data_IF_053722279666
#
_entry.id   IF_053722279666
#
_cell.length_a   1.000
_cell.length_b   1.000
_cell.length_c   1.000
_cell.angle_alpha   90.00
_cell.angle_beta   90.00
_cell.angle_gamma   90.00
#
_symmetry.space_group_name_H-M   'P 1'
#
loop_
_entity.id
_entity.type
_entity.pdbx_description
1 polymer ?
#
# COMPACT_ATOMS: atom_id res chain seq x y z
N UNK A 1 1.19 -10.12 2.26
CA UNK A 1 1.02 -9.68 3.33
C UNK A 1 0.56 -8.17 3.16
N UNK A 2 0.67 -7.57 4.22
CA UNK A 2 1.18 -5.94 4.92
C UNK A 2 2.53 -5.58 4.58
N UNK A 3 3.05 -4.79 3.96
CA UNK A 3 4.25 -3.99 3.89
C UNK A 3 4.29 -2.85 3.25
N UNK A 4 5.55 -1.66 4.15
CA UNK A 4 5.48 -0.66 3.67
C UNK A 4 6.64 -0.46 3.65
N UNK A 5 6.93 1.01 2.72
CA UNK A 5 8.44 1.39 2.83
C UNK A 5 9.04 2.35 4.08
N UNK A 6 10.04 2.59 4.04
CA UNK A 6 10.45 3.36 5.12
C UNK A 6 10.27 5.06 4.84
N UNK A 7 10.58 5.77 5.34
CA UNK A 7 9.82 7.57 4.60
C UNK A 7 10.87 7.85 3.86
N UNK A 8 12.42 7.92 4.39
CA UNK A 8 13.73 8.24 3.70
C UNK A 8 13.90 7.42 2.37
N UNK A 9 13.59 6.31 1.95
CA UNK A 9 13.69 5.46 1.12
C UNK A 9 12.25 5.69 -0.04
N UNK A 10 11.15 5.61 0.87
CA UNK A 10 10.16 6.12 0.01
C UNK A 10 10.61 7.23 -1.46
N UNK A 11 10.86 8.72 -0.13
CA UNK A 11 10.93 10.03 -0.81
C UNK A 11 12.19 10.15 -1.89
N UNK A 12 13.06 9.69 -1.80
CA UNK A 12 14.15 9.09 -2.26
C UNK A 12 14.07 8.52 -3.65
N UNK A 13 13.19 7.31 -3.86
CA UNK A 13 12.43 6.26 -4.40
C UNK A 13 11.51 7.28 -5.82
N UNK A 14 10.71 7.85 -4.86
CA UNK A 14 10.13 9.33 -6.42
C UNK A 14 11.11 9.66 -7.23
N UNK A 15 12.18 10.20 -6.87
CA UNK A 15 13.15 10.51 -7.52
C UNK A 15 13.77 9.43 -8.53
N UNK A 16 14.03 8.10 -8.46
CA UNK A 16 14.87 6.78 -9.07
C UNK A 16 13.94 6.34 -9.93
N UNK A 17 12.82 5.75 -9.47
CA UNK A 17 11.45 5.29 -9.91
C UNK A 17 10.34 6.20 -9.88
N UNK A 18 9.54 7.42 -10.44
CA UNK A 18 8.67 7.69 -10.14
C UNK A 18 7.28 6.93 -10.28
N UNK A 19 7.79 5.54 -11.31
CA UNK A 19 6.99 4.43 -12.01
C UNK A 19 6.88 3.41 -10.83
N UNK A 20 7.23 3.22 -9.76
CA UNK A 20 7.89 1.71 -9.07
C UNK A 20 6.28 1.15 -8.99
N UNK A 21 5.80 1.62 -8.50
CA UNK A 21 4.64 0.91 -7.90
C UNK A 21 3.36 0.30 -9.65
N UNK A 22 3.41 1.22 -10.54
CA UNK A 22 2.88 1.15 -11.57
C UNK A 22 3.81 -0.33 -12.58
N UNK A 23 4.96 0.11 -12.47
CA UNK A 23 6.19 -1.09 -12.88
C UNK A 23 6.04 -2.26 -12.29
N UNK A 24 6.04 -2.08 -10.93
CA UNK A 24 5.75 -3.43 -10.04
C UNK A 24 4.77 -4.16 -10.17
N UNK A 25 3.36 -3.63 -10.12
CA UNK A 25 2.27 -4.27 -10.57
C UNK A 25 2.35 -4.52 -12.23
N UNK A 26 2.67 -4.06 -13.20
CA UNK A 26 2.58 -4.77 -14.49
C UNK A 26 3.77 -5.57 -14.54
N UNK A 27 4.82 -5.80 -13.85
CA UNK A 27 6.05 -7.18 -14.06
C UNK A 27 5.84 -7.97 -12.84
N UNK A 28 4.70 -8.10 -12.14
CA UNK A 28 4.19 -9.20 -11.20
C UNK A 28 3.45 -9.32 -12.39
N UNK A 29 2.78 -9.29 -12.87
CA UNK A 29 1.73 -9.68 -13.83
C UNK A 29 1.96 -10.46 -14.73
N UNK A 30 3.32 -10.01 -15.46
CA UNK A 30 3.83 -10.53 -16.27
C UNK A 30 5.14 -12.12 -16.13
N UNK A 31 5.24 -11.80 -15.04
CA UNK A 31 5.96 -12.89 -14.42
C UNK A 31 4.87 -14.10 -13.34
N UNK A 32 3.83 -13.94 -14.02
CA UNK A 32 2.66 -14.76 -13.21
C UNK A 32 2.60 -14.68 -11.75
N UNK A 33 3.04 -13.29 -10.95
CA UNK A 33 2.67 -13.19 -9.35
C UNK A 33 1.74 -12.30 -9.93
N UNK A 34 0.35 -12.60 -9.63
CA UNK A 34 -0.78 -12.14 -9.81
C UNK A 34 -1.04 -11.36 -8.54
N UNK A 35 -1.35 -10.52 -8.63
CA UNK A 35 -1.82 -10.05 -7.42
C UNK A 35 -3.36 -10.21 -6.83
N UNK A 36 -3.26 -11.06 -5.69
CA UNK A 36 -4.42 -11.53 -4.94
C UNK A 36 -5.17 -10.49 -3.82
N UNK A 37 -6.48 -10.62 -3.50
CA UNK A 37 -6.99 -9.94 -2.45
C UNK A 37 -8.18 -10.70 -2.28
N UNK A 38 -8.32 -10.86 -0.88
CA UNK A 38 -9.74 -11.32 -0.39
C UNK A 38 -10.30 -10.54 -0.18
N UNK A 39 -11.70 -10.41 -0.67
CA UNK A 39 -12.76 -9.86 -0.28
C UNK A 39 -13.20 -10.54 0.95
N UNK A 40 -13.82 -9.26 2.05
CA UNK A 40 -14.18 -9.21 3.34
C UNK A 40 -14.99 -8.72 3.71
N UNK A 41 -15.86 -9.05 4.54
CA UNK A 41 -17.76 -8.00 5.15
C UNK A 41 -17.66 -8.25 6.51
N UNK A 42 -17.48 -6.71 7.27
CA UNK A 42 -17.79 -6.65 8.75
C UNK A 42 -19.12 -6.90 7.98
N UNK A 43 -20.33 -7.59 9.44
CA UNK A 43 -21.56 -8.04 8.78
C UNK A 43 -21.86 -7.27 10.50
N UNK A 44 -22.83 -6.32 10.70
CA UNK A 44 -23.32 -5.81 12.10
C UNK A 44 -25.21 -5.91 11.41
N UNK A 45 -25.93 -6.45 12.30
CA UNK A 45 -27.37 -6.74 12.17
C UNK A 45 -27.85 -4.89 12.31
N UNK A 46 -29.04 -4.82 12.12
CA UNK A 46 -29.64 -3.81 11.98
C UNK A 46 -29.88 -3.58 13.47
N UNK A 47 -30.50 -4.07 14.51
CA UNK A 47 -30.38 -4.00 15.67
C UNK A 47 -29.46 -3.28 16.16
N UNK A 48 -27.92 -3.73 15.81
CA UNK A 48 -26.81 -3.19 16.55
C UNK A 48 -26.25 -1.57 16.55
N UNK A 49 -27.07 -1.11 15.46
CA UNK A 49 -26.73 -0.03 14.71
C UNK A 49 -25.87 1.39 15.75
N UNK A 50 -26.50 1.18 17.03
CA UNK A 50 -26.47 2.16 18.35
C UNK A 50 -25.08 0.98 19.88
N UNK A 51 -25.05 0.09 19.18
CA UNK A 51 -24.54 -0.51 19.59
C UNK A 51 -22.94 -0.20 20.08
N UNK A 52 -22.21 0.60 19.42
CA UNK A 52 -21.15 0.81 19.56
C UNK A 52 -20.68 2.55 20.19
N UNK A 53 -19.28 2.47 20.70
CA UNK A 53 -18.87 4.02 21.17
C UNK A 53 -19.22 5.30 20.35
N UNK A 54 -18.96 4.60 19.33
CA UNK A 54 -18.92 5.37 18.29
C UNK A 54 -20.10 5.27 16.87
N UNK A 55 -20.64 6.09 15.94
CA UNK A 55 -21.48 6.10 14.91
C UNK A 55 -21.02 5.22 13.70
N UNK A 56 -21.93 4.05 13.57
CA UNK A 56 -21.66 3.57 12.20
C UNK A 56 -21.39 4.09 10.68
N UNK A 57 -22.14 5.35 10.44
CA UNK A 57 -22.36 5.90 10.08
C UNK A 57 -21.16 7.57 9.67
N UNK A 58 -20.45 7.14 10.47
CA UNK A 58 -19.13 8.14 10.67
C UNK A 58 -17.65 7.41 9.89
N UNK A 59 -17.78 8.24 8.58
CA UNK A 59 -16.58 7.20 8.03
C UNK A 59 -15.23 7.71 8.45
N UNK A 60 -15.21 8.57 9.73
CA UNK A 60 -13.88 9.20 10.30
C UNK A 60 -13.36 7.54 11.51
N UNK A 61 -14.78 6.84 11.86
CA UNK A 61 -14.45 6.19 12.57
C UNK A 61 -14.27 4.29 11.71
N UNK A 62 -13.14 3.68 12.15
CA UNK A 62 -13.42 2.08 11.74
C UNK A 62 -14.06 1.52 12.98
N UNK A 63 -14.74 0.41 12.38
CA UNK A 63 -14.95 -0.66 13.20
C UNK A 63 -13.97 -1.86 13.42
N UNK A 64 -13.60 -1.80 14.59
CA UNK A 64 -12.56 -3.10 14.73
C UNK A 64 -12.36 -4.22 14.96
N UNK A 65 -11.75 -5.12 14.70
CA UNK A 65 -11.61 -6.36 13.80
C UNK A 65 -12.19 -6.70 15.19
N UNK A 66 -11.74 -7.10 16.40
CA UNK A 66 -11.81 -7.50 17.55
C UNK A 66 -13.23 -7.23 18.62
N UNK A 67 -14.22 -6.08 17.76
CA UNK A 67 -15.70 -6.21 17.74
C UNK A 67 -16.20 -6.78 16.92
N UNK A 68 -16.01 -6.58 15.96
CA UNK A 68 -16.92 -7.41 14.45
C UNK A 68 -15.53 -7.53 13.70
N UNK A 69 -15.68 -9.35 13.48
CA UNK A 69 -14.12 -9.99 12.90
C UNK A 69 -14.68 -9.91 11.45
N UNK A 70 -13.53 -9.32 10.13
CA UNK A 70 -14.15 -9.65 8.82
C UNK A 70 -13.87 -11.18 8.52
N UNK A 71 -15.54 -11.57 7.76
CA UNK A 71 -15.60 -12.74 7.18
C UNK A 71 -15.45 -13.03 5.66
N UNK A 72 -14.75 -14.27 5.40
CA UNK A 72 -13.99 -14.07 3.97
C UNK A 72 -15.32 -14.10 2.78
N UNK A 73 -15.42 -13.66 1.92
CA UNK A 73 -16.72 -14.02 1.29
C UNK A 73 -16.08 -14.42 -0.40
N UNK A 74 -14.83 -13.77 -0.83
CA UNK A 74 -14.11 -14.53 -2.01
C UNK A 74 -12.94 -13.79 -2.22
N UNK A 75 -12.44 -14.06 -3.51
CA UNK A 75 -11.07 -14.17 -3.90
C UNK A 75 -11.12 -13.25 -5.64
N UNK A 76 -10.17 -11.79 -5.43
CA UNK A 76 -10.37 -11.38 -6.41
C UNK A 76 -8.15 -11.47 -7.40
N UNK A 77 -8.21 -11.98 -8.19
CA UNK A 77 -7.17 -12.44 -9.23
C UNK A 77 -6.86 -11.50 -10.27
N UNK A 78 -6.06 -10.49 -9.93
CA UNK A 78 -5.22 -9.59 -11.47
C UNK A 78 -4.09 -10.12 -12.19
N UNK A 79 -4.80 -10.97 -13.47
CA UNK A 79 -4.15 -11.25 -14.07
C UNK A 79 -4.06 -10.90 -15.65
N UNK A 80 -4.04 -9.88 -16.23
CA UNK A 80 -3.83 -8.87 -17.27
C UNK A 80 -3.75 -8.27 -17.19
N UNK A 81 -2.35 -7.36 -17.97
CA UNK A 81 -2.24 -5.65 -17.44
C UNK A 81 -3.15 -5.06 -19.24
N UNK A 82 -3.41 -4.09 -18.69
CA UNK A 82 -4.32 -3.55 -20.00
C UNK A 82 -3.61 -3.75 -21.57
N UNK A 83 -4.03 -3.43 -22.69
CA UNK A 83 -3.31 -3.56 -23.96
C UNK A 83 -3.11 -2.11 -24.16
N UNK A 84 -4.20 -1.00 -23.35
CA UNK A 84 -3.81 0.45 -23.80
C UNK A 84 -3.90 1.13 -22.48
N UNK A 85 -2.91 2.25 -21.87
CA UNK A 85 -3.23 2.56 -20.49
C UNK A 85 -4.34 3.72 -20.66
N UNK A 86 -4.53 4.47 -21.93
CA UNK A 86 -5.44 5.49 -22.21
C UNK A 86 -6.58 4.90 -22.15
N UNK A 87 -7.05 4.11 -23.29
CA UNK A 87 -8.29 3.09 -23.47
C UNK A 87 -8.72 2.60 -22.54
N UNK A 88 -8.01 1.86 -21.41
CA UNK A 88 -8.55 0.88 -20.30
C UNK A 88 -8.48 1.35 -18.96
N UNK A 89 -7.31 2.26 -18.79
CA UNK A 89 -7.27 2.91 -17.14
C UNK A 89 -7.81 4.27 -17.54
N UNK A 90 -6.85 5.16 -17.86
CA UNK A 90 -7.26 6.73 -17.97
C UNK A 90 -9.03 7.29 -18.11
N UNK A 91 -9.37 6.30 -18.77
CA UNK A 91 -10.76 6.44 -19.63
C UNK A 91 -11.70 5.33 -18.43
N UNK A 92 -11.64 4.61 -17.41
CA UNK A 92 -11.68 3.95 -16.73
C UNK A 92 -12.94 4.96 -15.62
N UNK A 93 -14.30 4.12 -15.58
CA UNK A 93 -15.26 5.17 -14.40
C UNK A 93 -15.56 4.43 -13.89
N UNK A 94 -15.08 4.83 -11.96
CA UNK A 94 -15.84 4.39 -11.42
C UNK A 94 -16.40 5.36 -10.39
N UNK A 95 -17.75 4.71 -10.06
CA UNK A 95 -18.51 5.14 -9.08
C UNK A 95 -19.04 4.58 -7.75
N UNK A 96 -19.38 4.86 -7.13
CA UNK A 96 -19.89 3.98 -5.63
C UNK A 96 -20.74 4.01 -5.35
N UNK A 97 -21.93 4.58 -6.63
CA UNK A 97 -23.02 4.59 -7.02
C UNK A 97 -23.59 3.66 -8.00
N UNK A 98 -22.53 2.92 -8.38
CA UNK A 98 -23.23 2.08 -9.46
C UNK A 98 -23.21 0.49 -8.81
N UNK A 99 -23.95 0.27 -7.73
CA UNK A 99 -24.21 -0.74 -6.86
C UNK A 99 -25.51 -1.65 -7.95
N UNK A 100 -26.07 -2.62 -7.19
CA UNK A 100 -26.62 -3.95 -8.05
C UNK A 100 -27.37 -4.43 -6.75
N UNK A 101 -29.16 -5.08 -7.20
CA UNK A 101 -29.75 -5.29 -6.25
C UNK A 101 -28.93 -6.35 -5.35
N UNK A 102 -29.44 -6.12 -4.11
CA UNK A 102 -28.84 -7.04 -3.09
C UNK A 102 -27.54 -5.70 -2.52
N UNK A 103 -27.28 -4.71 -3.06
CA UNK A 103 -26.95 -3.87 -1.81
C UNK A 103 -27.82 -2.44 -1.81
N UNK A 104 -27.28 -1.99 -1.07
CA UNK A 104 -27.97 -0.66 -0.91
C UNK A 104 -26.98 0.42 -0.02
N UNK A 105 -27.36 1.72 -0.17
CA UNK A 105 -26.18 2.45 0.98
C UNK A 105 -27.17 2.82 1.99
N UNK A 106 -25.83 3.82 3.00
CA UNK A 106 -26.51 4.59 4.36
C UNK A 106 -26.53 5.96 4.39
N UNK A 107 -26.77 6.07 5.40
CA UNK A 107 -26.70 7.78 5.88
C UNK A 107 -25.76 8.67 5.72
N UNK A 108 -24.42 7.69 5.29
CA UNK A 108 -23.17 8.16 5.90
C UNK A 108 -23.20 9.61 5.16
N UNK A 109 -22.73 11.06 5.69
CA UNK A 109 -23.17 11.98 4.95
C UNK A 109 -22.01 12.46 4.31
N UNK A 110 -20.84 11.30 4.10
CA UNK A 110 -19.60 11.67 2.74
C UNK A 110 -19.81 11.01 1.49
N UNK A 111 -20.64 9.43 2.02
CA UNK A 111 -21.27 8.45 0.90
C UNK A 111 -21.98 9.27 0.46
N UNK A 112 -23.34 10.00 0.89
CA UNK A 112 -24.37 10.45 -0.25
C UNK A 112 -23.85 11.94 -0.81
N UNK A 113 -22.80 12.32 -0.42
CA UNK A 113 -22.03 13.29 -1.08
C UNK A 113 -21.25 13.17 -2.35
N UNK A 114 -20.68 11.85 -2.19
CA UNK A 114 -20.18 10.55 -3.31
C UNK A 114 -21.40 10.28 -4.38
N UNK A 115 -22.40 10.28 -4.22
CA UNK A 115 -23.40 9.66 -5.19
C UNK A 115 -23.90 10.97 -6.14
N UNK A 116 -23.56 11.79 -5.68
CA UNK A 116 -23.70 12.79 -7.14
C UNK A 116 -22.11 13.08 -7.77
N UNK A 117 -21.30 13.18 -6.61
CA UNK A 117 -20.10 13.75 -7.20
C UNK A 117 -19.43 13.00 -8.43
N UNK A 118 -19.49 11.41 -8.68
CA UNK A 118 -18.77 10.62 -9.58
C UNK A 118 -19.37 10.41 -10.26
N UNK A 119 -20.61 10.51 -11.12
CA UNK A 119 -21.52 10.83 -12.35
C UNK A 119 -21.74 12.54 -13.01
N UNK A 120 -21.55 13.07 -12.18
CA UNK A 120 -21.13 14.93 -12.57
C UNK A 120 -19.35 15.32 -13.35
N UNK A 121 -18.83 14.77 -12.63
CA UNK A 121 -17.42 14.40 -12.98
C UNK A 121 -17.27 14.20 -14.61
N UNK A 122 -17.55 12.88 -14.94
CA UNK A 122 -17.08 12.13 -16.15
C UNK A 122 -18.03 13.67 -17.21
N UNK A 123 -18.51 14.05 -16.83
CA UNK A 123 -19.48 14.89 -17.96
C UNK A 123 -18.18 15.73 -18.53
N UNK A 124 -17.58 16.52 -17.98
CA UNK A 124 -16.08 17.00 -17.89
C UNK A 124 -14.92 16.07 -18.73
N UNK A 125 -14.90 14.87 -17.71
CA UNK A 125 -13.48 14.10 -17.93
C UNK A 125 -13.61 13.05 -19.41
N UNK A 126 -14.70 12.86 -19.75
CA UNK A 126 -15.00 11.86 -20.42
C UNK A 126 -15.69 12.29 -21.47
N UNK A 127 -16.03 13.56 -21.80
CA UNK A 127 -16.13 14.50 -22.67
C UNK A 127 -18.15 14.35 -23.02
N UNK A 128 -18.33 13.72 -22.15
CA UNK A 128 -20.06 13.97 -22.39
C UNK A 128 -20.90 12.87 -21.39
N UNK A 129 -22.25 12.52 -21.66
CA UNK A 129 -23.35 11.55 -20.82
C UNK A 129 -23.05 9.97 -20.90
N UNK A 130 -22.45 10.01 -22.40
CA UNK A 130 -21.70 8.54 -23.05
C UNK A 130 -20.65 7.76 -22.74
N UNK A 131 -19.75 7.91 -21.68
CA UNK A 131 -18.86 7.60 -20.71
C UNK A 131 -19.38 6.23 -20.97
N UNK A 132 -20.45 5.82 -20.61
CA UNK A 132 -20.51 4.09 -20.35
C UNK A 132 -20.91 3.44 -21.59
N UNK A 133 -20.11 3.99 -22.86
CA UNK A 133 -20.01 3.40 -24.04
C UNK A 133 -18.40 3.18 -24.11
N UNK A 134 -17.77 3.89 -23.37
CA UNK A 134 -16.23 3.88 -23.80
C UNK A 134 -16.20 2.05 -23.56
N UNK A 135 -15.26 1.82 -24.24
CA UNK A 135 -15.46 -0.09 -24.32
C UNK A 135 -15.13 -0.10 -22.90
N UNK A 136 -14.27 -0.27 -21.88
CA UNK A 136 -13.88 -0.18 -20.87
C UNK A 136 -15.02 -0.14 -19.76
N UNK A 137 -15.74 1.18 -19.92
CA UNK A 137 -17.02 0.90 -19.07
C UNK A 137 -18.38 0.35 -19.49
N UNK A 138 -18.17 -0.75 -20.76
CA UNK A 138 -19.65 -1.29 -21.00
C UNK A 138 -19.92 -2.32 -19.85
N UNK A 139 -20.96 -2.47 -19.58
CA UNK A 139 -21.57 -3.31 -19.02
C UNK A 139 -21.45 -4.83 -20.14
N UNK A 140 -21.16 -5.71 -19.53
CA UNK A 140 -21.24 -6.94 -20.14
C UNK A 140 -22.81 -7.60 -20.06
N UNK A 141 -23.81 -7.20 -19.18
CA UNK A 141 -24.95 -7.24 -19.54
C UNK A 141 -26.20 -6.71 -20.22
N UNK A 142 -26.97 -6.40 -20.51
CA UNK A 142 -27.56 -6.18 -21.60
C UNK A 142 -28.78 -4.53 -20.82
N UNK A 143 -28.23 -3.79 -21.52
CA UNK A 143 -28.80 -2.42 -21.12
C UNK A 143 -29.55 -1.83 -22.14
N UNK A 144 -30.70 -1.30 -21.59
CA UNK A 144 -31.64 -0.58 -22.30
C UNK A 144 -32.57 0.30 -22.00
N UNK A 145 -32.90 1.49 -22.03
CA UNK A 145 -33.53 2.71 -21.98
C UNK A 145 -34.11 3.44 -22.38
N UNK A 146 -34.00 4.63 -22.79
CA UNK A 146 -35.54 5.74 -23.25
C UNK A 146 -33.88 7.13 -23.11
N UNK A 147 -33.28 7.03 -22.62
CA UNK A 147 -31.75 8.00 -22.81
C UNK A 147 -31.32 8.09 -24.67
N UNK A 148 -31.22 9.26 -25.34
CA UNK A 148 -30.95 9.43 -26.96
C UNK A 148 -29.63 10.50 -26.97
N UNK A 149 -28.88 10.75 -27.80
CA UNK A 149 -28.27 11.83 -28.55
C UNK A 149 -27.05 11.33 -27.12
N UNK A 150 -26.20 12.51 -26.99
CA UNK A 150 -25.56 13.04 -26.03
C UNK A 150 -24.04 13.00 -27.20
N UNK A 151 -22.92 13.64 -26.57
CA UNK A 151 -21.66 13.81 -27.15
C UNK A 151 -21.22 12.51 -27.59
N UNK A 152 -20.75 12.23 -29.03
CA UNK A 152 -20.10 10.47 -28.87
C UNK A 152 -21.02 9.67 -29.08
N UNK A 153 -22.26 9.77 -29.04
CA UNK A 153 -23.43 8.70 -29.30
C UNK A 153 -23.00 7.45 -29.94
N UNK A 154 -22.53 6.17 -29.28
CA UNK A 154 -22.26 4.91 -30.13
C UNK A 154 -23.20 4.19 -30.78
N UNK A 155 -24.11 4.04 -29.93
CA UNK A 155 -25.29 2.88 -29.96
C UNK A 155 -26.28 3.94 -30.63
N UNK A 156 -26.91 2.73 -31.71
CA UNK A 156 -27.88 3.29 -32.88
C UNK A 156 -29.46 2.69 -32.04
N UNK A 157 -30.05 3.71 -31.38
CA UNK A 157 -31.20 2.94 -30.93
C UNK A 157 -32.47 2.81 -32.18
N UNK A 158 -33.05 1.28 -32.06
CA UNK A 158 -33.74 1.78 -33.23
C UNK A 158 -35.15 1.66 -33.15
N UNK A 159 -35.68 1.57 -31.50
CA UNK A 159 -36.84 1.99 -30.70
C UNK A 159 -37.57 2.73 -31.09
N UNK A 160 -38.52 2.87 -31.80
CA UNK A 160 -40.02 4.18 -32.37
C UNK A 160 -40.19 4.89 -31.22
N UNK A 161 -39.93 4.40 -30.09
CA UNK A 161 -40.37 5.41 -28.64
C UNK A 161 -38.94 5.21 -28.01
N UNK A 162 -38.52 7.33 -27.58
CA UNK A 162 -37.89 7.49 -26.96
C UNK A 162 -37.68 8.02 -25.27
N UNK A 163 -39.37 7.21 -24.79
CA UNK A 163 -40.27 8.09 -24.00
C UNK A 163 -40.80 6.48 -23.23
N UNK A 164 -41.61 6.58 -22.37
CA UNK A 164 -42.03 5.78 -21.23
C UNK A 164 -42.94 6.64 -20.54
N UNK A 165 -44.66 6.06 -20.26
CA UNK A 165 -45.00 4.68 -20.68
C UNK A 165 -45.87 4.93 -22.56
N UNK A 166 -45.30 4.13 -23.14
CA UNK A 166 -45.70 4.32 -24.58
C UNK A 166 -46.39 3.11 -25.27
N UNK A 167 -47.60 3.47 -26.03
CA UNK A 167 -48.00 2.51 -26.84
C UNK A 167 -46.89 1.82 -28.34
N UNK A 168 -46.70 3.02 -28.68
CA UNK A 168 -45.76 2.35 -30.45
C UNK A 168 -44.74 1.40 -30.27
N UNK A 169 -44.12 1.38 -29.25
CA UNK A 169 -43.57 -0.03 -28.91
C UNK A 169 -43.81 -0.88 -28.06
N UNK A 170 -45.21 -1.25 -27.88
CA UNK A 170 -45.89 -1.96 -26.48
C UNK A 170 -45.06 -1.87 -25.34
N UNK A 171 -44.69 -0.67 -24.79
CA UNK A 171 -43.84 -0.16 -23.49
C UNK A 171 -42.93 -0.74 -23.41
N UNK A 172 -42.36 -1.14 -24.54
CA UNK A 172 -41.13 -1.64 -24.47
C UNK A 172 -39.57 -0.54 -24.32
N UNK A 173 -38.18 -0.58 -23.63
CA UNK A 173 -38.08 -1.27 -22.71
C UNK A 173 -38.74 -1.02 -21.12
N UNK A 174 -39.46 -2.50 -20.50
CA UNK A 174 -40.36 -1.99 -19.51
C UNK A 174 -39.43 -2.00 -17.93
N UNK A 175 -40.14 -1.61 -17.27
CA UNK A 175 -40.10 -1.65 -15.58
C UNK A 175 -40.01 -3.05 -15.20
N UNK A 176 -38.85 -3.55 -14.51
CA UNK A 176 -38.72 -5.11 -13.67
C UNK A 176 -39.24 -5.23 -12.44
N UNK A 177 -40.38 -5.70 -11.77
CA UNK A 177 -40.98 -5.52 -10.63
C UNK A 177 -39.40 -5.99 -8.98
N UNK A 178 -39.49 -6.06 -8.15
CA UNK A 178 -38.41 -6.41 -7.20
C UNK A 178 -38.80 -8.17 -7.37
N UNK A 179 -37.54 -8.47 -6.96
CA UNK A 179 -37.80 -10.25 -6.98
C UNK A 179 -36.30 -10.62 -6.56
N UNK A 180 -36.30 -11.61 -5.83
CA UNK A 180 -35.22 -12.35 -5.46
C UNK A 180 -33.57 -12.98 -6.23
N UNK A 181 -34.55 -12.66 -7.28
CA UNK A 181 -33.11 -13.23 -8.66
C UNK A 181 -33.88 -12.13 -10.17
N UNK A 182 -32.78 -11.41 -10.32
CA UNK A 182 -33.18 -11.03 -11.57
C UNK A 182 -34.17 -9.56 -11.43
N UNK A 183 -34.57 -9.22 -10.34
CA UNK A 183 -35.26 -8.06 -10.30
C UNK A 183 -35.25 -6.41 -10.37
N UNK A 184 -36.45 -5.79 -10.09
CA UNK A 184 -35.74 -4.51 -10.44
C UNK A 184 -34.82 -3.83 -9.25
N UNK A 185 -34.06 -2.77 -9.39
CA UNK A 185 -33.75 -2.07 -8.15
C UNK A 185 -34.88 -1.57 -7.38
N UNK A 186 -34.81 -1.80 -6.05
CA UNK A 186 -35.71 -0.35 -5.12
C UNK A 186 -35.18 -0.61 -3.88
N UNK A 187 -34.79 0.40 -3.52
CA UNK A 187 -34.24 0.67 -1.96
C UNK A 187 -34.95 0.55 -0.91
N UNK A 188 -33.95 0.20 -0.06
CA UNK A 188 -34.83 -0.39 1.66
C UNK A 188 -35.31 0.58 2.16
N UNK A 189 -36.30 0.36 2.56
CA UNK A 189 -37.89 1.24 2.97
C UNK A 189 -37.20 2.12 4.70
N UNK A 190 -36.07 2.46 4.57
CA UNK A 190 -35.43 2.87 5.74
C UNK A 190 -36.56 3.79 6.43
N UNK A 191 -36.48 3.62 7.56
CA UNK A 191 -37.52 4.97 8.02
C UNK A 191 -36.59 6.16 8.69
N UNK A 192 -36.94 7.53 7.44
CA UNK A 192 -36.59 8.56 8.07
C UNK A 192 -37.48 9.66 8.71
N UNK A 193 -37.24 9.84 10.12
CA UNK A 193 -37.48 11.34 11.02
C UNK A 193 -36.75 12.08 11.47
N UNK A 194 -37.13 13.48 10.86
CA UNK A 194 -35.97 14.61 11.19
C UNK A 194 -36.54 15.72 10.38
N UNK A 195 -35.95 17.01 11.04
CA UNK A 195 -36.29 18.50 10.13
C UNK A 195 -35.11 18.30 9.07
N UNK A 196 -35.44 19.50 7.95
CA UNK A 196 -34.75 19.76 7.27
C UNK A 196 -33.46 20.32 7.79
N UNK A 197 -32.41 20.35 7.81
CA UNK A 197 -31.31 21.19 8.69
C UNK A 197 -29.87 21.27 8.22
N UNK A 198 -28.78 21.71 8.49
CA UNK A 198 -27.57 21.82 7.79
C UNK A 198 -26.88 21.44 9.15
N UNK A 199 -27.05 20.57 9.90
CA UNK A 199 -26.24 20.06 10.99
C UNK A 199 -25.46 18.55 11.16
N UNK A 200 -23.94 18.56 11.85
CA UNK A 200 -23.25 17.17 11.92
C UNK A 200 -23.85 16.53 13.21
N UNK A 201 -24.22 15.36 12.51
CA UNK A 201 -25.00 14.54 14.02
C UNK A 201 -23.72 14.68 15.69
N UNK A 202 -24.32 14.76 16.90
CA UNK A 202 -23.68 15.16 17.87
C UNK A 202 -22.68 13.90 18.06
N UNK A 203 -23.26 13.00 17.40
CA UNK A 203 -22.61 11.51 17.53
C UNK A 203 -21.00 11.33 16.96
N UNK A 204 -21.13 12.57 15.64
CA UNK A 204 -19.47 12.05 15.20
C UNK A 204 -18.48 13.55 15.81
N UNK A 205 -18.83 14.03 17.04
CA UNK A 205 -18.66 14.91 18.12
C UNK A 205 -17.19 14.60 18.61
N UNK A 206 -16.51 13.45 18.33
CA UNK A 206 -16.09 12.89 19.12
C UNK A 206 -14.31 12.40 17.95
N UNK A 207 -13.05 12.58 18.82
CA UNK A 207 -12.23 13.05 17.49
C UNK A 207 -10.73 12.15 17.67
N UNK A 208 -10.80 11.44 19.04
CA UNK A 208 -9.24 11.40 19.77
C UNK A 208 -9.36 10.11 19.92
N UNK A 209 -10.11 8.98 20.20
CA UNK A 209 -10.48 7.81 20.91
C UNK A 209 -9.93 6.72 19.80
N UNK A 210 -10.69 7.16 18.50
CA UNK A 210 -10.08 6.09 17.53
C UNK A 210 -8.29 6.66 17.07
N UNK A 211 -7.80 7.77 16.95
CA UNK A 211 -6.65 8.22 16.76
C UNK A 211 -5.84 7.21 17.66
N UNK A 212 -6.22 7.34 19.37
CA UNK A 212 -5.08 6.40 20.62
C UNK A 212 -5.33 5.52 19.84
N UNK A 213 -6.46 4.60 19.69
CA UNK A 213 -6.36 2.95 19.48
C UNK A 213 -5.72 2.42 18.47
N UNK A 214 -5.70 3.47 17.04
CA UNK A 214 -4.53 3.61 16.20
C UNK A 214 -3.44 3.08 16.72
N UNK A 215 -2.91 4.13 17.47
CA UNK A 215 -1.16 4.65 17.91
C UNK A 215 -1.03 3.11 19.15
N UNK A 216 -1.85 2.92 19.96
CA UNK A 216 -1.71 1.75 21.17
C UNK A 216 -1.55 0.80 20.26
N UNK A 217 -1.88 0.20 19.10
CA UNK A 217 -1.97 -0.57 18.14
C UNK A 217 -0.89 -1.11 17.34
N UNK A 218 0.04 0.03 17.74
CA UNK A 218 1.64 -0.17 16.27
C UNK A 218 2.69 -0.48 17.68
N UNK A 219 3.29 -1.26 16.65
CA UNK A 219 4.30 -1.98 17.29
C UNK A 219 5.45 -0.47 17.67
N UNK A 220 6.25 -0.35 18.71
CA UNK A 220 7.68 0.57 19.04
C UNK A 220 8.39 1.39 17.52
N UNK A 221 8.01 0.48 16.61
CA UNK A 221 9.22 0.91 15.54
C UNK A 221 8.12 1.54 14.35
N UNK A 222 7.18 1.39 14.46
CA UNK A 222 5.66 1.50 13.96
C UNK A 222 5.56 3.23 14.37
N UNK A 223 5.48 3.23 15.41
CA UNK A 223 5.22 4.49 16.58
C UNK A 223 6.27 5.40 16.44
N UNK A 224 7.34 5.04 16.32
CA UNK A 224 8.65 5.86 15.59
C UNK A 224 8.52 6.54 14.58
N UNK A 225 7.98 5.60 13.36
CA UNK A 225 7.71 6.60 12.28
C UNK A 225 6.63 7.23 12.17
N UNK A 226 5.22 7.22 12.69
CA UNK A 226 4.44 7.63 13.01
C UNK A 226 4.85 9.32 13.72
N UNK A 227 5.92 9.14 14.36
CA UNK A 227 6.38 10.20 15.31
C UNK A 227 7.70 11.09 14.37
N UNK A 228 8.32 10.51 13.13
CA UNK A 228 8.97 10.62 12.48
C UNK A 228 8.50 11.61 11.74
N UNK A 229 7.52 10.78 10.78
CA UNK A 229 6.46 11.75 9.91
C UNK A 229 5.45 12.50 10.08
N UNK A 230 5.16 12.75 11.57
CA UNK A 230 4.27 14.33 11.60
C UNK A 230 5.51 14.78 11.95
N UNK A 231 6.73 14.64 12.56
CA UNK A 231 7.69 16.16 12.58
C UNK A 231 8.60 16.11 11.42
N UNK A 232 8.81 15.37 10.53
CA UNK A 232 9.32 15.87 9.27
C UNK A 232 8.19 16.54 8.38
N UNK A 233 6.63 16.46 8.22
CA UNK A 233 5.89 17.17 7.39
C UNK A 233 5.60 18.41 8.13
N UNK A 234 5.50 18.34 9.92
CA UNK A 234 5.06 19.76 10.51
C UNK A 234 6.93 20.68 10.45
N UNK A 235 7.83 20.15 10.21
CA UNK A 235 9.03 21.16 9.96
C UNK A 235 8.85 21.68 8.31
N UNK A 236 8.35 21.33 7.73
CA UNK A 236 7.90 22.04 6.45
C UNK A 236 6.89 22.94 6.76
N UNK A 237 6.28 22.87 7.75
CA UNK A 237 5.10 24.51 7.86
C UNK A 237 5.79 25.01 8.63
N UNK A 238 5.97 26.90 7.46
CA UNK A 238 6.75 27.51 7.58
C UNK A 238 6.34 28.42 8.72
N UNK A 239 4.89 28.30 9.29
CA UNK A 239 4.21 29.12 10.27
C UNK A 239 3.98 28.26 11.50
N UNK A 240 4.68 28.97 12.62
CA UNK A 240 5.55 28.12 13.80
C UNK A 240 4.15 27.36 14.40
N UNK A 241 3.22 28.55 14.46
CA UNK A 241 1.63 28.58 15.22
C UNK A 241 1.03 27.53 14.46
N UNK A 242 1.18 26.68 13.89
CA UNK A 242 0.65 25.51 13.06
C UNK A 242 1.32 24.83 13.40
N UNK A 243 2.34 24.47 13.71
CA UNK A 243 3.04 23.07 14.05
C UNK A 243 2.93 23.22 15.46
N UNK A 244 2.65 24.25 16.68
CA UNK A 244 2.08 24.15 18.22
C UNK A 244 1.01 23.84 18.20
N UNK A 245 -0.24 23.98 17.25
CA UNK A 245 -1.33 23.95 17.28
C UNK A 245 -1.77 22.37 17.11
N UNK A 246 -1.10 21.60 15.85
CA UNK A 246 -0.99 20.44 15.80
C UNK A 246 -0.53 19.68 16.69
N UNK A 247 0.35 19.75 17.26
CA UNK A 247 1.32 19.43 18.67
C UNK A 247 0.09 19.06 19.56
N UNK A 248 -0.56 20.73 19.68
CA UNK A 248 -1.65 20.75 20.65
C UNK A 248 -2.93 19.47 20.85
N UNK A 249 -3.03 19.07 19.07
CA UNK A 249 -4.20 18.08 19.29
C UNK A 249 -3.65 16.83 19.42
N UNK A 250 -2.23 16.18 18.56
CA UNK A 250 -1.44 15.74 19.50
C UNK A 250 -1.68 14.94 20.98
N UNK A 251 -1.65 16.03 21.72
CA UNK A 251 -1.31 15.87 23.58
C UNK A 251 -3.10 15.62 23.67
N UNK A 252 -4.28 15.57 22.92
CA UNK A 252 -5.32 15.46 23.45
C UNK A 252 -5.81 13.37 22.78
N UNK A 253 -4.43 13.35 21.91
CA UNK A 253 -4.68 11.96 21.89
C UNK A 253 -3.89 11.09 22.94
N UNK A 254 -2.44 11.09 22.68
CA UNK A 254 -1.38 10.67 23.31
C UNK A 254 -0.21 11.71 23.40
N UNK A 255 0.21 11.46 25.20
CA UNK A 255 0.62 12.75 25.82
C UNK A 255 2.53 11.83 25.11
N UNK A 256 2.81 10.60 25.29
CA UNK A 256 3.79 10.63 24.24
C UNK A 256 4.41 11.28 23.22
N UNK A 257 3.43 10.78 22.57
CA UNK A 257 3.22 10.98 20.63
C UNK A 257 4.06 12.66 20.46
N UNK A 258 2.65 13.55 21.14
CA UNK A 258 3.11 14.90 21.66
C UNK A 258 4.15 14.84 22.06
N UNK A 259 4.96 14.89 22.86
CA UNK A 259 6.20 15.07 23.67
C UNK A 259 7.28 14.43 22.13
N UNK A 260 7.16 13.53 21.69
CA UNK A 260 8.36 12.99 21.29
C UNK A 260 8.45 14.23 19.65
N UNK A 261 7.13 14.43 19.57
CA UNK A 261 6.74 15.09 18.17
C UNK A 261 7.15 16.70 18.40
N UNK A 262 6.40 17.07 19.48
CA UNK A 262 7.45 18.39 20.34
C UNK A 262 8.71 19.06 20.52
N UNK A 263 9.19 17.50 20.74
CA UNK A 263 11.11 17.53 21.09
C UNK A 263 11.32 17.72 20.00
N UNK A 264 11.36 17.08 18.42
CA UNK A 264 11.70 16.99 17.22
C UNK A 264 11.67 18.49 16.92
N UNK A 265 10.43 19.51 16.79
CA UNK A 265 10.14 20.55 15.98
C UNK A 265 10.79 21.58 17.28
N UNK A 266 11.30 21.86 18.78
CA UNK A 266 11.56 22.32 19.50
C UNK A 266 10.06 22.71 19.95
N UNK A 267 9.39 22.53 20.48
CA UNK A 267 8.40 22.60 21.16
C UNK A 267 8.05 22.22 22.30
N UNK A 268 8.35 23.14 23.57
CA UNK A 268 8.07 22.51 25.06
C UNK A 268 6.07 22.36 25.02
N UNK A 269 5.79 21.44 25.50
CA UNK A 269 3.97 21.32 26.30
C UNK A 269 4.00 22.16 27.68
N UNK A 270 2.98 22.43 27.42
CA UNK A 270 2.72 23.55 28.65
C UNK A 270 2.22 21.95 30.20
N UNK A 271 2.52 22.54 31.14
CA UNK A 271 1.38 21.52 32.40
C UNK A 271 -0.04 21.41 32.08
N UNK A 272 -0.64 22.42 31.40
CA UNK A 272 -2.16 21.86 31.15
C UNK A 272 -2.20 20.99 29.87
N UNK A 273 -0.97 21.10 29.00
CA UNK A 273 -1.28 20.12 28.19
C UNK A 273 -1.05 18.71 28.32
N UNK A 274 0.29 18.77 29.52
CA UNK A 274 0.48 17.41 29.73
C UNK A 274 -0.26 16.99 30.68
N UNK A 275 -1.32 17.75 31.04
CA UNK A 275 -2.49 17.32 32.13
C UNK A 275 -3.90 17.09 31.63
N UNK A 276 -3.86 17.14 30.08
CA UNK A 276 -4.99 16.74 29.27
C UNK A 276 -5.05 15.08 29.74
N UNK A 277 -6.52 14.79 30.06
CA UNK A 277 -7.35 13.62 30.30
C UNK A 277 -6.88 12.47 28.67
N UNK A 278 -6.63 11.58 28.94
CA UNK A 278 -6.84 10.96 27.38
C UNK A 278 -8.05 10.51 27.16
N UNK A 279 -8.35 10.13 26.31
CA UNK A 279 -10.01 10.11 25.54
C UNK A 279 -9.81 7.98 25.91
N UNK A 280 -11.08 8.18 25.87
CA UNK A 280 -11.91 6.61 26.42
C UNK A 280 -11.19 5.86 25.25
N UNK A 281 -11.49 4.53 26.15
CA UNK A 281 -10.86 3.04 24.87
C UNK A 281 -11.94 2.95 24.27
N UNK A 282 -12.25 2.12 23.00
CA UNK A 282 -12.98 2.08 21.85
C UNK A 282 -13.89 0.43 22.36
N UNK A 283 -15.43 0.94 22.85
CA UNK A 283 -15.83 -0.22 23.73
C UNK A 283 -15.21 -1.10 24.30
N UNK A 284 -14.41 -0.18 25.21
CA UNK A 284 -13.09 -1.15 26.33
C UNK A 284 -11.78 -1.88 25.53
N UNK A 285 -11.38 -1.17 24.36
CA UNK A 285 -10.18 -1.52 23.34
C UNK A 285 -9.52 -0.65 23.99
N UNK A 286 -8.28 -1.17 24.04
CA UNK A 286 -7.23 -0.19 24.59
C UNK A 286 -6.11 -0.57 23.19
N UNK A 287 -6.32 -1.36 22.20
CA UNK A 287 -5.40 -1.80 20.98
C UNK A 287 -6.19 -2.83 20.53
N UNK A 288 -6.38 -3.27 19.01
CA UNK A 288 -6.55 -4.02 18.06
C UNK A 288 -4.74 -4.18 17.67
N UNK A 289 -4.55 -5.51 17.48
CA UNK A 289 -3.18 -5.85 16.50
C UNK A 289 -3.59 -5.75 15.15
N UNK A 290 -4.80 -5.83 14.21
CA UNK A 290 -4.81 -6.01 13.35
C UNK A 290 -4.54 -4.41 12.46
N UNK A 291 -4.50 -3.80 12.89
CA UNK A 291 -3.99 -2.70 12.62
C UNK A 291 -2.72 -1.95 12.97
N UNK A 292 -1.89 -2.72 13.01
CA UNK A 292 -0.73 -3.24 12.94
C UNK A 292 -0.49 -3.26 11.57
N UNK A 293 1.25 -2.80 10.58
CA UNK A 293 1.40 -3.83 9.49
C UNK A 293 2.12 -5.50 9.77
N UNK A 294 2.85 -4.85 11.28
CA UNK A 294 3.93 -6.16 11.64
C UNK A 294 3.99 -6.47 12.69
N UNK A 295 2.53 -6.29 13.95
CA UNK A 295 2.48 -7.01 14.89
C UNK A 295 1.59 -8.13 14.48
N UNK A 296 1.60 -8.96 13.52
CA UNK A 296 0.85 -10.00 13.33
C UNK A 296 1.20 -10.46 11.45
N UNK A 297 2.63 -11.34 12.00
CA UNK A 297 3.13 -11.75 10.99
C UNK A 297 2.36 -12.20 9.54
N UNK A 298 2.70 -11.79 8.46
CA UNK A 298 1.57 -12.32 7.50
C UNK A 298 2.37 -12.02 5.86
N UNK A 299 1.74 -12.98 5.32
CA UNK A 299 2.04 -13.20 3.68
C UNK A 299 3.51 -13.49 3.52
N UNK A 300 4.43 -14.28 2.25
CA UNK A 300 5.46 -14.67 2.24
C UNK A 300 6.48 -13.91 1.28
N UNK A 301 7.40 -14.21 0.75
CA UNK A 301 8.46 -13.81 -0.30
C UNK A 301 8.23 -13.94 -0.91
N UNK A 302 7.38 -14.38 -2.12
CA UNK A 302 7.13 -14.56 -3.73
C UNK A 302 6.90 -13.19 -4.18
N UNK A 303 7.72 -12.89 -5.47
CA UNK A 303 7.41 -11.55 -5.50
C UNK A 303 8.45 -10.78 -5.55
N UNK A 304 9.13 -11.12 -4.36
CA UNK A 304 10.33 -10.01 -3.61
C UNK A 304 11.19 -9.94 -4.65
N UNK A 305 12.20 -9.11 -5.10
CA UNK A 305 13.23 -8.83 -5.73
C UNK A 305 14.63 -8.98 -4.82
N UNK A 306 15.48 -9.48 -5.33
CA UNK A 306 16.89 -8.66 -4.52
C UNK A 306 17.88 -8.60 -5.70
N UNK A 307 18.66 -7.76 -4.97
CA UNK A 307 20.13 -7.36 -5.98
C UNK A 307 21.37 -8.28 -5.74
N UNK A 308 21.90 -8.56 -6.75
CA UNK A 308 23.30 -9.37 -6.75
C UNK A 308 23.98 -8.54 -7.49
N UNK A 309 24.74 -7.73 -6.34
CA UNK A 309 26.08 -7.18 -7.06
C UNK A 309 27.17 -8.17 -7.54
N UNK A 310 27.23 -8.04 -8.55
CA UNK A 310 28.23 -8.63 -9.47
C UNK A 310 29.95 -8.08 -9.17
N UNK A 311 31.22 -8.52 -9.20
CA UNK A 311 31.93 -8.41 -9.63
C UNK A 311 32.77 -8.97 -10.51
N UNK A 312 33.99 -8.50 -10.80
CA UNK A 312 34.81 -8.90 -12.25
C UNK A 312 34.50 -10.28 -12.97
N UNK A 313 34.81 -11.36 -11.58
CA UNK A 313 35.01 -12.37 -11.78
C UNK A 313 33.92 -13.32 -10.31
N UNK A 314 32.99 -13.12 -10.79
CA UNK A 314 31.83 -13.79 -9.63
C UNK A 314 32.19 -15.14 -9.82
N UNK A 315 32.03 -16.15 -8.14
CA UNK A 315 31.86 -17.52 -8.07
C UNK A 315 30.56 -18.09 -9.21
N UNK A 316 31.13 -18.98 -9.97
CA UNK A 316 29.70 -19.29 -10.52
C UNK A 316 28.87 -20.23 -10.30
N UNK A 317 29.72 -21.48 -8.63
CA UNK A 317 28.69 -22.00 -8.51
C UNK A 317 27.67 -21.61 -6.89
N UNK A 318 28.21 -20.39 -6.75
CA UNK A 318 27.50 -19.52 -5.73
C UNK A 318 25.78 -18.81 -6.25
N UNK A 319 26.68 -18.09 -7.56
CA UNK A 319 25.46 -17.96 -8.41
C UNK A 319 24.49 -18.95 -8.69
N UNK A 320 24.91 -19.70 -9.24
CA UNK A 320 24.05 -20.99 -9.17
C UNK A 320 23.20 -21.59 -8.31
N UNK A 321 23.95 -21.93 -7.17
CA UNK A 321 22.97 -22.31 -6.09
C UNK A 321 22.22 -21.31 -5.38
N UNK A 322 22.46 -20.17 -5.55
CA UNK A 322 21.89 -18.93 -4.75
C UNK A 322 20.12 -18.79 -5.89
N UNK A 323 20.80 -18.29 -7.31
CA UNK A 323 19.59 -18.50 -8.05
C UNK A 323 18.35 -19.33 -8.32
N UNK A 324 18.58 -20.84 -7.96
CA UNK A 324 17.96 -21.91 -7.85
C UNK A 324 17.50 -21.93 -6.76
N UNK A 325 17.72 -21.16 -5.20
CA UNK A 325 17.36 -21.39 -3.79
C UNK A 325 16.32 -20.38 -4.45
N UNK A 326 16.49 -18.88 -4.42
CA UNK A 326 15.53 -17.60 -4.99
C UNK A 326 14.34 -18.22 -6.02
N UNK A 327 14.48 -18.97 -7.05
CA UNK A 327 13.71 -19.24 -7.77
C UNK A 327 12.68 -20.41 -6.56
N UNK A 328 13.21 -21.41 -5.99
CA UNK A 328 12.38 -21.95 -5.50
C UNK A 328 11.18 -21.50 -4.40
N UNK A 329 11.71 -20.06 -3.88
CA UNK A 329 10.69 -19.39 -3.12
C UNK A 329 10.06 -18.41 -4.05
N UNK A 330 10.00 -18.40 -5.27
CA UNK A 330 9.39 -17.58 -6.12
C UNK A 330 10.02 -15.68 -6.23
N UNK A 331 11.64 -15.44 -6.00
CA UNK A 331 11.96 -14.14 -5.33
C UNK A 331 12.78 -14.02 -6.93
N UNK A 332 13.08 -13.17 -7.33
CA UNK A 332 13.41 -12.29 -8.34
C UNK A 332 14.88 -11.72 -7.85
N UNK A 333 15.92 -11.90 -9.24
CA UNK A 333 17.12 -11.31 -8.98
C UNK A 333 17.27 -10.22 -9.79
N UNK A 334 18.24 -9.37 -9.52
CA UNK A 334 18.44 -8.57 -10.55
C UNK A 334 20.13 -8.56 -10.69
N UNK A 335 21.12 -8.60 -11.64
CA UNK A 335 22.27 -8.84 -11.49
C UNK A 335 22.49 -7.81 -11.99
N UNK A 336 23.83 -7.26 -10.88
CA UNK A 336 24.03 -5.47 -10.94
C UNK A 336 25.11 -5.46 -11.31
N UNK A 337 25.86 -4.81 -12.33
CA UNK A 337 27.53 -4.21 -12.30
C UNK A 337 27.89 -2.94 -12.43
N UNK A 338 28.88 -2.61 -12.20
CA UNK A 338 29.66 -1.16 -12.35
C UNK A 338 29.25 -0.49 -14.07
N UNK A 339 29.03 -1.35 -14.78
CA UNK A 339 28.68 -1.12 -16.45
C UNK A 339 27.39 -2.49 -17.34
N UNK A 340 27.13 -2.25 -17.93
CA UNK A 340 26.44 -2.76 -18.73
C UNK A 340 26.85 -4.16 -19.54
N UNK A 341 26.40 -5.16 -20.23
CA UNK A 341 26.68 -6.16 -21.21
C UNK A 341 26.61 -7.63 -20.30
N UNK A 342 27.34 -7.85 -20.20
CA UNK A 342 27.98 -9.01 -20.14
C UNK A 342 29.55 -9.21 -18.53
N UNK A 343 29.52 -10.28 -17.94
CA UNK A 343 30.65 -10.53 -16.55
C UNK A 343 30.81 -11.61 -16.92
N UNK A 344 32.19 -12.39 -16.79
CA UNK A 344 32.42 -13.68 -17.29
C UNK A 344 32.54 -14.14 -15.72
N UNK A 345 31.73 -14.83 -15.34
CA UNK A 345 32.14 -15.87 -13.77
C UNK A 345 33.52 -16.57 -13.71
N UNK A 346 34.19 -17.06 -12.70
CA UNK A 346 34.78 -17.83 -12.72
C UNK A 346 35.40 -19.20 -13.56
N UNK A 347 34.47 -19.60 -13.90
CA UNK A 347 34.13 -20.80 -14.76
C UNK A 347 33.73 -20.82 -16.14
N UNK A 348 33.49 -19.58 -16.68
CA UNK A 348 33.65 -19.05 -18.08
C UNK A 348 32.19 -18.90 -18.37
N UNK A 349 31.17 -18.90 -17.45
CA UNK A 349 30.10 -18.29 -18.26
C UNK A 349 29.96 -16.83 -18.30
N UNK A 350 28.88 -16.34 -19.02
CA UNK A 350 28.93 -15.32 -19.66
C UNK A 350 27.54 -14.68 -18.78
N UNK A 351 27.56 -13.91 -17.93
CA UNK A 351 26.51 -13.48 -16.96
C UNK A 351 25.85 -12.20 -17.30
N UNK A 352 24.12 -11.86 -17.87
CA UNK A 352 23.97 -10.77 -18.47
C UNK A 352 24.14 -9.88 -17.03
N UNK A 353 24.26 -8.44 -17.24
CA UNK A 353 23.96 -7.24 -16.07
C UNK A 353 22.22 -6.81 -16.45
N UNK A 354 21.79 -6.91 -15.92
CA UNK A 354 20.04 -6.38 -16.10
C UNK A 354 20.23 -5.13 -15.66
N UNK A 355 21.50 -4.13 -14.94
CA UNK A 355 21.22 -3.23 -14.34
C UNK A 355 22.66 -2.25 -13.79
N UNK A 356 23.03 -1.23 -13.62
CA UNK A 356 24.37 -0.27 -12.95
C UNK A 356 23.90 -0.37 -11.42
N UNK A 357 24.71 -0.31 -10.57
CA UNK A 357 24.62 -0.08 -9.02
C UNK A 357 23.73 1.38 -9.12
N UNK A 358 24.10 2.41 -10.13
CA UNK A 358 23.15 3.83 -9.90
C UNK A 358 21.90 3.49 -10.62
N UNK A 359 22.15 2.87 -11.55
CA UNK A 359 20.83 2.46 -12.68
C UNK A 359 19.60 1.66 -11.67
N UNK A 360 19.94 0.76 -10.96
CA UNK A 360 18.97 0.20 -9.92
C UNK A 360 19.19 0.06 -8.87
N UNK A 361 19.21 1.48 -8.11
CA UNK A 361 19.89 1.73 -6.43
C UNK A 361 19.01 0.36 -5.56
N UNK A 362 19.41 0.59 -4.46
CA UNK A 362 19.18 -0.29 -3.40
C UNK A 362 17.59 -0.55 -3.14
N UNK A 363 16.85 0.96 -3.33
CA UNK A 363 15.34 1.10 -3.18
C UNK A 363 14.66 0.35 -3.65
N UNK A 364 15.09 -0.14 -4.93
CA UNK A 364 14.32 -1.09 -5.74
C UNK A 364 13.96 -2.50 -5.76
N UNK A 365 14.91 -2.77 -4.76
CA UNK A 365 14.85 -3.99 -4.04
C UNK A 365 14.50 -4.41 -2.55
N UNK A 366 14.11 -5.57 -2.08
CA UNK A 366 14.22 -5.83 -0.90
C UNK A 366 15.15 -6.42 -0.11
N UNK A 367 15.94 -7.16 -0.62
CA UNK A 367 17.28 -7.17 -0.46
C UNK A 367 18.67 -7.07 -1.11
N UNK A 368 19.95 -7.29 -0.61
CA UNK A 368 21.29 -7.34 -0.87
C UNK A 368 22.07 -8.76 -0.79
N UNK A 369 22.44 -8.98 -1.95
CA UNK A 369 23.40 -9.91 -2.16
C UNK A 369 24.66 -10.03 -2.82
N UNK A 370 25.78 -10.38 -2.10
CA UNK A 370 27.40 -9.93 -2.46
C UNK A 370 27.72 -11.53 -2.65
N UNK A 371 27.90 -11.88 -3.63
CA UNK A 371 28.51 -13.49 -3.77
C UNK A 371 30.56 -13.25 -4.10
N UNK A 372 31.08 -14.19 -3.78
CA UNK A 372 32.33 -14.39 -3.53
C UNK A 372 32.68 -14.24 -5.14
N UNK A 373 34.20 -14.42 -5.21
CA UNK A 373 34.87 -13.87 -6.44
C UNK A 373 35.76 -12.59 -6.33
N UNK A 374 36.00 -11.71 -7.26
CA UNK A 374 37.46 -10.98 -7.99
C UNK A 374 36.33 -9.53 -6.81
N UNK A 375 36.32 -9.50 -5.68
CA UNK A 375 35.79 -8.25 -4.86
C UNK A 375 36.89 -6.99 -4.67
N UNK A 376 38.34 -7.15 -5.32
CA UNK A 376 39.33 -6.26 -5.56
C UNK A 376 38.86 -5.11 -6.46
N UNK A 377 38.41 -6.11 -7.79
CA UNK A 377 37.51 -5.30 -8.62
C UNK A 377 36.43 -3.97 -8.13
N UNK A 378 35.76 -4.32 -7.53
CA UNK A 378 34.87 -3.20 -6.52
C UNK A 378 35.47 -2.34 -5.32
N UNK A 379 37.05 -3.00 -4.90
CA UNK A 379 37.47 -1.96 -3.69
C UNK A 379 36.98 -0.55 -3.98
N UNK A 380 37.53 0.16 -5.03
CA UNK A 380 37.21 1.84 -5.07
C UNK A 380 35.99 2.24 -5.55
N UNK A 381 34.97 1.09 -5.94
CA UNK A 381 33.77 1.55 -6.81
C UNK A 381 32.75 2.50 -5.70
N UNK A 382 32.09 3.85 -5.75
CA UNK A 382 31.43 4.88 -4.48
C UNK A 382 30.40 3.74 -4.91
N UNK A 383 29.46 3.48 -6.04
CA UNK A 383 27.92 3.64 -5.88
C UNK A 383 28.04 1.73 -5.56
N UNK A 384 28.87 0.95 -5.21
CA UNK A 384 28.61 -0.11 -4.92
C UNK A 384 29.09 -0.10 -3.14
N UNK A 385 29.82 0.85 -3.03
CA UNK A 385 29.87 0.54 -1.51
C UNK A 385 28.43 1.37 -0.54
N UNK A 386 27.89 2.35 -1.66
CA UNK A 386 26.95 3.59 -1.21
C UNK A 386 25.74 2.61 -1.34
N UNK A 387 25.99 1.18 -1.84
CA UNK A 387 24.46 0.55 -2.09
C UNK A 387 24.10 -0.22 -1.18
N UNK A 388 25.20 -0.77 -0.68
CA UNK A 388 25.10 -1.49 0.96
C UNK A 388 24.61 -0.39 1.83
N UNK A 389 25.30 0.81 2.04
CA UNK A 389 24.96 1.67 3.19
C UNK A 389 23.61 1.53 2.70
N UNK A 390 23.08 2.44 1.97
CA UNK A 390 21.45 2.39 1.77
C UNK A 390 20.97 1.24 2.22
N UNK A 391 21.16 0.32 1.47
CA UNK A 391 20.15 -0.80 2.02
C UNK A 391 20.24 -1.19 3.64
N UNK A 392 21.79 -1.14 4.20
CA UNK A 392 21.54 -1.32 5.48
C UNK A 392 20.61 -0.19 6.33
N UNK A 393 20.79 1.62 5.94
CA UNK A 393 20.38 2.57 6.54
C UNK A 393 18.67 2.00 6.47
N UNK A 394 17.79 1.61 5.39
CA UNK A 394 16.73 0.99 4.87
C UNK A 394 16.15 -0.17 5.22
N UNK A 395 17.25 -0.91 6.07
CA UNK A 395 16.70 -2.08 7.03
C UNK A 395 16.69 -3.22 6.35
N UNK A 396 17.39 -3.13 5.08
CA UNK A 396 17.09 -4.45 4.36
C UNK A 396 18.08 -5.07 4.49
N UNK A 397 17.51 -6.98 4.42
CA UNK A 397 18.69 -7.79 4.87
C UNK A 397 19.56 -7.82 3.64
N UNK A 398 20.63 -8.11 4.41
CA UNK A 398 22.02 -7.99 3.57
C UNK A 398 22.74 -9.55 3.60
N UNK A 399 23.30 -10.26 2.18
CA UNK A 399 24.12 -11.15 2.39
C UNK A 399 25.53 -10.75 1.97
N UNK A 400 26.69 -11.34 2.58
CA UNK A 400 28.07 -11.41 2.08
C UNK A 400 28.84 -12.42 2.49
N UNK A 401 29.29 -12.99 1.28
CA UNK A 401 30.19 -14.33 1.04
C UNK A 401 31.33 -14.43 0.60
N UNK A 402 32.27 -14.91 1.24
CA UNK A 402 33.96 -14.86 1.27
C UNK A 402 34.49 -13.53 1.38
N UNK A 403 35.03 -12.99 0.60
CA UNK A 403 35.68 -11.87 1.14
C UNK A 403 34.89 -10.99 0.82
N UNK A 404 33.53 -10.61 0.63
CA UNK A 404 32.49 -9.49 0.32
C UNK A 404 32.36 -9.11 2.28
N UNK A 405 32.46 -10.31 3.00
CA UNK A 405 32.13 -10.07 4.44
C UNK A 405 33.43 -8.66 5.61
N UNK A 406 34.03 -8.38 4.16
CA UNK A 406 34.95 -7.12 4.79
C UNK A 406 34.36 -5.49 4.65
N UNK A 407 33.24 -6.19 3.62
CA UNK A 407 32.04 -4.89 3.44
C UNK A 407 31.48 -4.42 4.24
N UNK A 408 31.58 -5.53 6.06
CA UNK A 408 30.98 -5.21 7.22
C UNK A 408 31.33 -3.88 7.33
N UNK A 409 33.17 -3.62 7.34
CA UNK A 409 33.40 -2.31 8.17
C UNK A 409 32.64 -1.03 7.55
N UNK A 410 32.70 -0.83 6.34
CA UNK A 410 32.04 0.65 6.22
C UNK A 410 30.67 0.51 6.81
N UNK A 411 29.70 -0.42 6.85
CA UNK A 411 28.38 -0.59 7.72
C UNK A 411 28.70 -0.52 9.10
N UNK A 412 30.02 -0.46 9.95
CA UNK A 412 29.87 -0.28 11.22
C UNK A 412 29.80 -1.44 11.87
N UNK A 413 29.61 -2.51 11.25
CA UNK A 413 29.42 -4.18 12.02
C UNK A 413 30.54 -4.44 12.59
N UNK A 414 29.95 -4.93 13.59
CA UNK A 414 31.25 -5.87 14.38
C UNK A 414 31.62 -6.90 14.05
N UNK A 415 33.06 -7.16 13.88
CA UNK A 415 33.64 -8.90 13.05
C UNK A 415 32.75 -9.87 13.44
N UNK A 416 31.94 -9.76 14.99
CA UNK A 416 30.99 -11.15 15.18
C UNK A 416 29.82 -11.06 15.08
N UNK A 417 29.90 -10.09 13.76
CA UNK A 417 28.33 -9.84 12.53
C UNK A 417 27.22 -9.26 13.57
N UNK A 418 26.00 -9.28 13.26
CA UNK A 418 24.97 -8.80 13.86
C UNK A 418 23.86 -9.49 12.79
N UNK A 419 22.81 -9.31 14.02
CA UNK A 419 21.16 -9.95 13.06
C UNK A 419 21.10 -9.15 11.63
N UNK A 420 20.29 -9.59 10.60
CA UNK A 420 19.97 -9.42 10.13
C UNK A 420 20.88 -8.88 8.14
N UNK A 421 22.69 -9.47 8.91
CA UNK A 421 23.43 -9.71 8.21
C UNK A 421 24.12 -10.52 8.03
N UNK A 422 23.33 -11.98 6.66
CA UNK A 422 24.29 -13.15 6.78
C UNK A 422 25.55 -13.22 5.58
N UNK A 423 26.08 -13.83 6.60
CA UNK A 423 27.60 -13.95 6.80
C UNK A 423 27.99 -15.36 6.24
N UNK A 424 28.61 -15.64 4.83
CA UNK A 424 29.10 -17.04 4.88
C UNK A 424 30.72 -16.96 4.43
N UNK A 425 31.26 -17.90 4.37
CA UNK A 425 32.66 -18.59 3.65
C UNK A 425 31.93 -18.83 1.62
N UNK A 426 31.16 -19.42 1.61
CA UNK A 426 30.39 -19.08 0.25
C UNK A 426 29.02 -19.37 0.25
N UNK A 427 28.37 -18.67 -0.72
CA UNK A 427 26.74 -18.93 -0.92
C UNK A 427 26.54 -20.55 -0.90
N UNK A 428 25.47 -21.02 -0.03
CA UNK A 428 25.03 -22.74 -0.21
C UNK A 428 23.08 -22.41 0.93
N UNK A 429 22.97 -23.46 0.46
CA UNK A 429 21.42 -23.27 0.70
C UNK A 429 21.24 -22.62 2.13
N UNK A 430 21.82 -23.40 3.35
CA UNK A 430 21.50 -22.37 4.86
C UNK A 430 21.85 -20.86 4.65
N UNK A 431 22.59 -20.50 3.75
CA UNK A 431 22.99 -19.01 4.05
C UNK A 431 21.67 -18.34 2.90
N UNK A 432 20.96 -18.97 1.98
CA UNK A 432 19.89 -18.27 1.43
C UNK A 432 18.59 -18.49 2.29
N UNK A 433 18.65 -19.63 2.80
CA UNK A 433 17.27 -19.89 3.66
C UNK A 433 17.75 -18.53 4.83
N UNK A 434 18.79 -19.01 5.41
CA UNK A 434 19.03 -17.85 6.76
C UNK A 434 17.98 -16.27 6.01
N UNK A 435 18.31 -16.16 4.79
CA UNK A 435 18.22 -14.58 3.94
C UNK A 435 17.03 -14.38 4.07
N UNK A 436 16.04 -15.70 3.45
CA UNK A 436 14.75 -15.89 2.86
C UNK A 436 13.66 -15.90 4.37
N UNK A 437 14.53 -16.39 5.32
CA UNK A 437 13.84 -16.09 6.63
C UNK A 437 13.71 -14.62 7.10
N UNK A 438 15.14 -14.17 6.77
CA UNK A 438 14.82 -11.89 7.34
C UNK A 438 14.07 -11.45 6.42
N UNK A 439 14.08 -12.16 5.00
CA UNK A 439 13.16 -11.05 3.98
C UNK A 439 11.81 -11.58 4.38
N UNK A 440 10.89 -12.54 4.73
CA UNK A 440 10.08 -12.93 5.23
C UNK A 440 9.51 -12.16 6.45
N UNK A 441 10.26 -11.74 7.39
CA UNK A 441 9.99 -10.73 8.35
C UNK A 441 10.56 -9.28 7.76
N UNK A 442 10.28 -9.25 6.42
CA UNK A 442 10.05 -7.78 5.30
C UNK A 442 11.73 -6.89 5.67
N UNK A 443 11.85 -6.44 6.92
CA UNK A 443 13.03 -5.87 7.06
C UNK A 443 13.27 -5.99 8.94
N UNK A 444 14.72 -5.47 9.13
CA UNK A 444 15.72 -5.98 10.54
C UNK A 444 15.22 -4.90 10.85
N UNK A 445 14.52 -4.83 11.68
CA UNK A 445 13.39 -3.88 12.63
C UNK A 445 14.85 -3.05 13.89
N UNK A 446 15.49 -4.64 14.55
CA UNK A 446 16.17 -4.60 15.21
C UNK A 446 17.63 -3.15 15.02
N UNK A 447 17.77 -3.14 13.60
CA UNK A 447 18.84 -1.86 13.23
C UNK A 447 18.55 -0.95 13.17
N UNK A 448 17.37 -0.44 13.29
CA UNK A 448 16.71 0.82 13.72
C UNK A 448 17.55 1.79 14.61
N UNK A 449 17.85 1.26 15.85
CA UNK A 449 18.58 1.98 16.20
C UNK A 449 20.00 2.23 15.71
N UNK A 450 20.59 1.72 15.19
CA UNK A 450 22.41 2.37 14.22
C UNK A 450 22.10 3.26 13.25
N UNK A 451 21.04 3.21 12.76
CA UNK A 451 21.20 3.96 11.34
C UNK A 451 21.31 4.85 11.38
N UNK A 452 21.52 5.94 12.59
CA UNK A 452 21.34 6.90 12.58
C UNK A 452 22.83 7.99 13.04
N UNK A 453 23.79 6.68 12.72
CA UNK A 453 25.02 6.70 12.83
C UNK A 453 25.60 6.35 11.31
N UNK A 454 24.94 5.86 10.27
CA UNK A 454 25.41 5.36 9.38
C UNK A 454 24.98 6.77 8.61
N UNK A 455 26.15 7.31 7.73
CA UNK A 455 26.45 8.46 6.80
C UNK A 455 25.89 8.08 5.12
N UNK A 456 24.43 7.94 5.20
CA UNK A 456 24.16 7.06 3.70
C UNK A 456 22.41 7.80 3.33
#
# INVERSE_FOLDING_TARGET
>A
GKASLVWDESQKLTGRDPDFHRRDLWEAIEAGDYPEYELGLQLIPEEDEFAFDFDLLDPTKLIPEALVPVQRVGKMVLNRNPDNFFAENEQAAFHPGHIVPGIDFSNDPLLQGRLFSYTDTQISRLGGPNFHEIPINKPTCPYHNFQRDGMHRMDIDTNPANYEPNSINDNWPRETPPAAKRGGFESYAERVDGEKIRQRSPSFGEYYSQPLLFWRSQTPIEQQHIIDGFSFELSKVVREWIRERVVDQLAHIDLQLAQAVGKNLGIELTDEQRSITPPPDVNGLKKDPTLSLYAIPSGDVKGRVVAVLLNDRPAAKELLTLLKALKAHGVHAKLLYSRMGKVQADDGTELPVAGTFAGSPSLTVDAVIVPGGDLQSLSNNGDFHYYLLEAYKHLKPILLAGDARQCKAPLQVASQGEEGIVETDAIDNASVDALITLMAAHRVWSRSAKISAIPA
#
